data_IF_901432780869
#
_entry.id   IF_901432780869
#
_cell.length_a   1.000
_cell.length_b   1.000
_cell.length_c   1.000
_cell.angle_alpha   90.00
_cell.angle_beta   90.00
_cell.angle_gamma   90.00
#
_symmetry.space_group_name_H-M   'P 1'
#
loop_
_entity.id
_entity.type
_entity.pdbx_description
1 polymer ?
#
# COMPACT_ATOMS: atom_id res chain seq x y z
N UNK A 1 -7.36 -2.88 3.84
CA UNK A 1 -6.39 -2.56 2.65
C UNK A 1 -6.89 -2.55 1.48
N UNK A 2 -6.36 -1.81 0.88
CA UNK A 2 -6.44 -1.62 -0.29
C UNK A 2 -5.26 -2.04 -1.72
N UNK A 3 -5.23 -2.25 -2.71
CA UNK A 3 -4.43 -2.32 -3.26
C UNK A 3 -4.82 -2.49 -5.46
N UNK A 4 -3.79 -1.48 -5.48
CA UNK A 4 -3.79 -1.25 -7.56
C UNK A 4 -2.60 -1.66 -7.94
N UNK A 5 -2.74 -1.72 -9.08
CA UNK A 5 -0.94 -2.04 -9.80
C UNK A 5 -1.70 -2.08 -11.41
N UNK A 6 -1.66 -1.00 -12.30
CA UNK A 6 -2.27 -0.68 -13.70
C UNK A 6 -1.11 -0.55 -14.63
N UNK A 7 -1.40 -0.63 -15.96
CA UNK A 7 -0.71 -0.03 -17.04
C UNK A 7 -1.40 1.27 -17.70
N UNK A 8 -0.99 1.95 -18.30
CA UNK A 8 -1.61 3.04 -19.30
C UNK A 8 -0.83 2.74 -20.44
N UNK A 9 -1.53 3.42 -21.59
CA UNK A 9 -0.52 3.67 -22.67
C UNK A 9 -1.57 4.64 -23.90
N UNK A 10 -1.15 4.99 -24.08
CA UNK A 10 -1.84 5.93 -25.57
C UNK A 10 -1.52 5.94 -27.42
N UNK A 11 -2.55 6.14 -27.87
CA UNK A 11 -1.92 5.70 -29.32
C UNK A 11 -0.58 6.68 -29.69
N UNK A 12 -0.36 7.66 -28.96
CA UNK A 12 0.73 8.44 -28.98
C UNK A 12 2.32 8.00 -28.77
N UNK A 13 2.53 6.78 -28.36
CA UNK A 13 3.15 6.10 -27.68
C UNK A 13 3.71 6.33 -26.28
N UNK A 14 2.85 7.18 -25.15
CA UNK A 14 3.01 7.49 -24.12
C UNK A 14 2.36 6.73 -23.15
N UNK A 15 3.27 6.28 -22.30
CA UNK A 15 2.72 4.82 -21.28
C UNK A 15 3.73 5.12 -19.70
N UNK A 16 2.43 4.77 -19.13
CA UNK A 16 3.16 4.92 -17.44
C UNK A 16 2.61 3.97 -16.86
N UNK A 17 3.26 2.94 -15.67
CA UNK A 17 2.69 2.51 -14.65
C UNK A 17 2.23 3.11 -13.57
N UNK A 18 0.98 2.94 -12.40
CA UNK A 18 0.92 3.43 -11.90
C UNK A 18 0.17 2.05 -10.57
N UNK A 19 0.38 2.65 -9.36
CA UNK A 19 -0.19 1.55 -8.11
C UNK A 19 0.08 2.20 -7.03
N UNK A 20 0.16 0.60 -5.87
CA UNK A 20 0.02 0.83 -4.54
C UNK A 20 -0.48 -0.10 -3.94
N UNK A 21 -0.18 -0.68 -2.55
CA UNK A 21 -0.75 -0.82 -1.45
C UNK A 21 -1.21 -0.67 -0.59
N UNK A 22 -1.57 0.01 0.69
CA UNK A 22 -2.25 0.65 1.21
C UNK A 22 -3.16 -0.17 2.78
N UNK A 23 -2.92 0.08 3.92
CA UNK A 23 -3.11 -0.18 5.34
C UNK A 23 -4.59 0.61 5.82
N UNK A 24 -5.30 0.09 6.45
CA UNK A 24 -6.51 1.36 6.82
C UNK A 24 -6.98 0.30 8.14
N UNK A 25 -6.11 0.33 9.54
CA UNK A 25 -6.77 -0.49 10.55
C UNK A 25 -7.37 0.48 11.43
N UNK A 26 -8.96 0.03 11.64
CA UNK A 26 -9.20 0.45 12.75
C UNK A 26 -9.06 0.74 14.63
N UNK A 27 -7.92 -0.57 14.89
CA UNK A 27 -6.86 -0.74 15.66
C UNK A 27 -5.78 -0.96 15.49
N UNK A 28 -4.95 -0.14 16.17
CA UNK A 28 -3.27 -0.31 15.57
C UNK A 28 -2.91 -1.40 16.54
N UNK A 29 -2.28 -1.99 15.56
CA UNK A 29 -1.30 -2.96 16.42
C UNK A 29 -0.12 -2.63 15.37
N UNK A 30 1.59 -2.34 16.73
CA UNK A 30 2.25 -1.62 15.69
C UNK A 30 3.04 -3.07 15.58
N UNK A 31 3.23 -4.33 15.57
CA UNK A 31 3.83 -5.21 14.63
C UNK A 31 3.34 -5.42 13.91
N UNK A 32 2.03 -5.64 13.17
CA UNK A 32 1.47 -5.35 12.17
C UNK A 32 1.96 -4.52 10.93
N UNK A 33 2.48 -3.10 11.70
CA UNK A 33 2.50 -2.23 10.74
C UNK A 33 3.83 -2.27 10.60
N UNK A 34 4.87 -2.97 11.23
CA UNK A 34 6.33 -3.51 11.45
C UNK A 34 6.50 -4.52 9.98
N UNK A 35 5.49 -5.37 10.31
CA UNK A 35 5.56 -6.80 8.96
C UNK A 35 5.10 -6.24 7.85
N UNK A 36 3.82 -4.91 7.65
CA UNK A 36 3.38 -4.60 6.76
C UNK A 36 4.08 -3.61 5.78
N UNK A 37 4.67 -2.70 6.26
CA UNK A 37 5.38 -1.89 6.07
C UNK A 37 6.80 -2.22 5.96
N UNK A 38 7.39 -3.44 6.45
CA UNK A 38 8.42 -4.37 6.08
C UNK A 38 8.32 -5.19 4.87
N UNK A 39 7.46 -5.52 4.63
CA UNK A 39 7.36 -6.48 3.47
C UNK A 39 7.44 -5.65 2.05
N UNK A 40 6.67 -4.29 1.88
CA UNK A 40 6.60 -3.27 0.78
C UNK A 40 8.08 -2.51 0.63
N UNK A 41 8.90 -2.92 1.62
CA UNK A 41 10.27 -2.16 1.75
C UNK A 41 10.74 -3.24 1.31
N UNK A 42 10.94 -4.59 1.69
CA UNK A 42 11.52 -5.10 1.66
C UNK A 42 11.25 -5.75 -0.57
N UNK A 43 10.07 -5.43 -0.72
CA UNK A 43 10.26 -5.59 -2.43
C UNK A 43 10.51 -4.08 -2.91
N UNK A 44 10.09 -3.10 -2.09
CA UNK A 44 11.10 -1.78 -2.85
C UNK A 44 12.59 -1.69 -3.39
N UNK A 45 13.45 -2.20 -1.94
CA UNK A 45 14.92 -1.97 -2.03
C UNK A 45 15.25 -3.35 -2.98
N UNK A 46 14.83 -4.39 -3.83
CA UNK A 46 15.12 -5.59 -4.38
C UNK A 46 15.06 -4.57 -5.95
N UNK A 47 14.22 -3.46 -6.23
CA UNK A 47 13.66 -3.11 -7.75
C UNK A 47 14.72 -1.57 -7.39
N UNK A 48 14.84 -0.80 -6.19
CA UNK A 48 15.13 0.51 -6.10
C UNK A 48 15.46 0.24 -4.79
N UNK A 49 16.61 1.11 -4.01
CA UNK A 49 16.66 1.49 -2.86
C UNK A 49 15.85 2.97 -1.98
N UNK A 50 15.68 3.22 -2.99
CA UNK A 50 15.03 4.71 -2.82
C UNK A 50 13.51 4.47 -2.89
N UNK A 51 12.75 3.71 -3.69
CA UNK A 51 11.52 3.45 -3.81
C UNK A 51 10.48 3.80 -2.54
N UNK A 52 10.87 2.71 -1.71
CA UNK A 52 10.19 2.69 -0.60
C UNK A 52 10.22 4.05 0.45
N UNK A 53 11.04 4.92 0.29
CA UNK A 53 11.23 6.49 0.74
C UNK A 53 10.20 7.63 0.14
N UNK A 54 10.20 7.06 -1.20
CA UNK A 54 9.12 7.97 -2.09
C UNK A 54 8.22 7.91 -2.07
N UNK A 55 7.38 6.40 -2.41
CA UNK A 55 6.51 5.88 -2.79
C UNK A 55 5.41 5.85 -1.08
N UNK A 56 6.47 5.32 -0.40
CA UNK A 56 5.51 5.45 1.56
C UNK A 56 5.63 6.99 1.63
N UNK A 57 6.66 8.17 1.49
CA UNK A 57 6.08 9.72 1.48
C UNK A 57 4.95 9.79 0.32
N UNK A 58 4.69 9.38 -0.74
CA UNK A 58 3.67 9.96 -1.61
C UNK A 58 2.02 8.94 -1.37
N UNK A 59 2.07 7.97 -0.97
CA UNK A 59 1.03 7.27 -0.07
C UNK A 59 0.50 8.05 1.25
N UNK A 60 1.59 8.74 2.17
CA UNK A 60 0.85 9.85 2.96
C UNK A 60 0.17 10.83 2.78
N UNK A 61 0.74 11.49 2.11
CA UNK A 61 0.16 12.79 0.55
C UNK A 61 -1.11 12.75 0.37
N UNK A 62 -1.02 11.32 -0.60
CA UNK A 62 -2.43 11.36 -1.37
C UNK A 62 -3.51 10.44 -0.51
N UNK A 63 -3.11 9.97 0.40
CA UNK A 63 -4.34 9.49 1.48
C UNK A 63 -4.86 10.44 2.46
N UNK A 64 -5.07 11.36 2.29
CA UNK A 64 -5.27 12.57 3.26
C UNK A 64 -6.86 13.20 2.41
N UNK A 65 -7.63 12.77 3.59
CA UNK A 65 -9.21 13.56 4.10
C UNK A 65 -8.88 14.88 4.27
N UNK A 66 -8.40 15.44 3.33
CA UNK A 66 -8.36 17.34 3.46
C UNK A 66 -9.36 17.85 4.58
N UNK A 67 -10.77 17.66 4.57
CA UNK A 67 -11.84 18.05 5.38
C UNK A 67 -11.69 17.52 6.51
N UNK A 68 -10.84 16.73 6.93
CA UNK A 68 -11.03 15.92 8.55
C UNK A 68 -9.40 16.40 8.92
N UNK A 69 -8.73 16.88 8.10
CA UNK A 69 -7.22 16.92 8.13
C UNK A 69 -6.04 15.44 9.07
N UNK A 70 -7.14 14.55 8.64
CA UNK A 70 -6.82 12.91 8.53
C UNK A 70 -6.53 12.29 7.71
N UNK A 71 -5.23 11.23 8.25
CA UNK A 71 -5.34 10.07 6.51
C UNK A 71 -6.17 8.85 6.77
N UNK A 72 -6.47 8.15 5.94
CA UNK A 72 -7.34 7.27 5.30
C UNK A 72 -7.21 6.34 6.45
N UNK A 73 -6.00 5.41 6.79
CA UNK A 73 -4.90 4.92 7.35
C UNK A 73 -3.58 5.02 7.62
N UNK A 74 -2.46 4.06 7.57
CA UNK A 74 -1.37 3.85 7.53
C UNK A 74 -0.34 4.06 6.72
N UNK A 75 -1.03 4.40 5.73
CA UNK A 75 0.05 4.46 4.39
C UNK A 75 0.20 3.39 3.72
N UNK A 76 1.00 2.79 3.15
CA UNK A 76 1.81 2.22 2.44
C UNK A 76 2.75 2.34 1.31
N UNK A 77 2.55 2.16 -0.15
CA UNK A 77 2.89 2.26 -1.10
C UNK A 77 2.48 2.91 -2.10
N UNK A 78 2.46 4.01 -2.93
CA UNK A 78 1.95 4.56 -3.68
C UNK A 78 3.05 5.43 -4.94
N UNK A 79 2.59 4.99 -6.27
CA UNK A 79 3.36 5.69 -7.04
C UNK A 79 2.33 6.04 -8.30
N UNK A 80 2.56 6.55 -9.41
CA UNK A 80 1.32 6.90 -10.94
C UNK A 80 2.78 7.39 -11.53
N UNK A 81 2.06 7.25 -12.87
CA UNK A 81 3.39 7.97 -13.97
C UNK A 81 4.81 7.74 -13.92
N UNK A 82 4.80 6.37 -13.59
CA UNK A 82 6.44 5.66 -13.50
C UNK A 82 6.64 5.10 -14.63
N UNK A 83 7.26 6.13 -15.51
CA UNK A 83 8.21 5.79 -16.76
C UNK A 83 9.42 6.31 -17.34
N UNK A 84 10.19 5.90 -15.76
CA UNK A 84 11.49 6.34 -15.88
C UNK A 84 12.84 5.37 -16.27
N UNK A 85 12.29 4.31 -16.68
CA UNK A 85 12.73 2.66 -16.82
C UNK A 85 12.02 2.13 -18.28
N UNK A 86 12.86 1.19 -18.83
CA UNK A 86 12.01 0.39 -19.88
C UNK A 86 10.63 -0.48 -18.75
N UNK A 87 9.84 -0.38 -19.79
CA UNK A 87 8.75 -0.89 -19.18
C UNK A 87 8.45 -2.55 -18.28
N UNK A 88 9.39 -3.76 -18.88
CA UNK A 88 9.90 -4.47 -18.38
C UNK A 88 10.40 -4.70 -16.91
N UNK A 89 11.24 -3.48 -16.79
CA UNK A 89 11.58 -3.00 -15.49
C UNK A 89 10.91 -2.56 -14.69
N UNK A 90 9.85 -1.90 -14.83
CA UNK A 90 8.57 -1.14 -14.26
C UNK A 90 7.62 -2.39 -13.76
N UNK A 91 7.38 -3.27 -14.84
CA UNK A 91 6.70 -4.38 -14.90
C UNK A 91 6.98 -5.60 -13.56
N UNK A 92 8.17 -6.00 -13.64
CA UNK A 92 8.61 -6.95 -12.63
C UNK A 92 8.69 -6.16 -11.30
N UNK A 93 8.43 -5.12 -11.25
CA UNK A 93 8.54 -4.07 -9.85
C UNK A 93 6.75 -4.25 -9.43
N UNK A 94 5.60 -4.32 -10.38
CA UNK A 94 4.39 -4.49 -10.06
C UNK A 94 3.77 -5.32 -10.19
N UNK A 95 4.95 -6.42 -10.48
CA UNK A 95 4.24 -7.81 -10.26
C UNK A 95 4.68 -8.30 -9.10
N UNK A 96 5.91 -8.37 -8.54
CA UNK A 96 6.17 -8.37 -7.24
C UNK A 96 5.85 -7.57 -5.78
N UNK A 97 5.51 -6.55 -6.35
CA UNK A 97 4.53 -5.82 -5.49
C UNK A 97 3.23 -6.43 -5.22
N UNK A 98 2.29 -6.21 -6.14
CA UNK A 98 1.36 -7.55 -6.43
C UNK A 98 1.36 -8.55 -5.62
N UNK A 99 2.11 -9.76 -5.91
CA UNK A 99 2.35 -10.17 -5.31
C UNK A 99 2.94 -10.76 -4.25
N UNK A 100 3.63 -9.92 -3.08
CA UNK A 100 3.40 -9.59 -1.91
C UNK A 100 2.43 -9.23 -1.32
N UNK A 101 1.20 -8.88 -1.52
CA UNK A 101 -0.25 -8.35 -0.88
C UNK A 101 -0.22 -9.32 0.10
N UNK A 102 -0.71 -10.69 -0.47
CA UNK A 102 -1.21 -11.87 0.55
C UNK A 102 0.14 -12.12 1.78
N UNK A 103 1.72 -12.13 1.09
CA UNK A 103 2.77 -11.80 2.63
C UNK A 103 2.58 -11.06 3.40
N UNK A 104 2.23 -9.42 2.93
CA UNK A 104 2.04 -8.34 3.45
C UNK A 104 0.20 -8.53 4.41
N UNK A 105 -0.55 -9.45 4.15
CA UNK A 105 -1.97 -9.08 4.72
C UNK A 105 -2.38 -10.20 5.36
N UNK A 106 -1.70 -11.14 4.58
CA UNK A 106 -2.25 -12.78 5.15
C UNK A 106 -2.29 -12.99 6.58
N UNK A 107 -1.02 -12.78 6.45
CA UNK A 107 -0.50 -12.87 8.87
C UNK A 107 -1.17 -11.89 9.84
N UNK A 108 -1.59 -11.09 9.23
CA UNK A 108 -2.49 -9.88 9.96
C UNK A 108 -3.51 -10.83 10.44
N UNK A 109 -4.63 -10.97 9.01
CA UNK A 109 -5.48 -11.55 8.79
C UNK A 109 -5.66 -12.48 9.94
N UNK A 110 -4.85 -13.65 9.46
CA UNK A 110 -4.88 -15.02 10.49
C UNK A 110 -4.58 -14.92 12.02
N UNK A 111 -3.81 -14.17 12.30
CA UNK A 111 -3.63 -12.98 13.50
C UNK A 111 -4.87 -12.74 14.12
N UNK A 112 -5.70 -12.26 13.43
CA UNK A 112 -6.52 -11.13 14.58
C UNK A 112 -8.12 -11.40 14.05
N UNK A 113 -8.76 -12.11 13.07
CA UNK A 113 -9.50 -12.57 12.33
C UNK A 113 -10.61 -13.67 13.48
N UNK A 114 -9.84 -13.81 14.67
CA UNK A 114 -10.53 -14.60 15.81
C UNK A 114 -10.70 -13.99 16.98
N UNK A 115 -9.92 -12.47 16.97
CA UNK A 115 -10.16 -11.87 18.54
C UNK A 115 -11.51 -11.51 18.70
N UNK A 116 -11.77 -11.80 19.94
CA UNK A 116 -12.80 -10.82 20.74
C UNK A 116 -13.03 -9.42 20.60
N UNK A 117 -13.70 -8.71 20.52
CA UNK A 117 -14.18 -7.51 20.51
C UNK A 117 -15.64 -6.78 20.96
N UNK A 118 -15.71 -5.96 21.45
CA UNK A 118 -16.91 -5.23 22.23
C UNK A 118 -17.77 -4.54 21.43
N UNK A 119 -18.86 -4.39 21.71
CA UNK A 119 -20.05 -3.27 20.81
C UNK A 119 -19.54 -1.98 20.74
N UNK A 120 -18.77 -1.47 21.76
CA UNK A 120 -18.10 -0.22 21.69
C UNK A 120 -17.04 0.08 20.55
N UNK A 121 -15.74 -1.10 20.57
CA UNK A 121 -15.09 -1.50 19.22
C UNK A 121 -15.70 -1.75 17.65
N UNK A 122 -16.90 -2.38 17.60
CA UNK A 122 -17.89 -2.64 16.34
C UNK A 122 -17.96 -1.16 16.06
N UNK A 123 -18.86 0.12 17.18
CA UNK A 123 -19.16 1.02 16.63
C UNK A 123 -18.13 2.05 16.33
N UNK A 124 -17.04 2.08 16.68
CA UNK A 124 -15.62 2.57 16.30
C UNK A 124 -15.41 2.62 14.92
N UNK A 125 -15.36 0.73 14.73
CA UNK A 125 -15.10 0.39 13.67
C UNK A 125 -15.88 0.70 12.40
N UNK A 126 -17.27 1.69 12.64
CA UNK A 126 -18.15 1.84 11.51
C UNK A 126 -17.79 3.43 11.24
N UNK A 127 -17.40 4.21 12.44
CA UNK A 127 -17.03 5.68 12.22
C UNK A 127 -15.81 5.88 11.24
N UNK A 128 -14.78 4.43 11.16
CA UNK A 128 -13.59 4.79 10.47
C UNK A 128 -13.71 3.92 9.22
#
# INVERSE_FOLDING_TARGET
MHFNYRYFETDGGVWWFGGGTDITPSYINEEDMKHFHGTYKEVCDRHDPDYYKEFKAWADRYFVIQHRNETRGLGGIFFDDQNDRDADTIFKFSEDALNSVIKAYGPIIEQHKDDEFTQKEKEWQLIR
#
